data_IF_200902542549
#
_entry.id   IF_200902542549
#
_cell.length_a   1.000
_cell.length_b   1.000
_cell.length_c   1.000
_cell.angle_alpha   90.00
_cell.angle_beta   90.00
_cell.angle_gamma   90.00
#
_symmetry.space_group_name_H-M   'P 1'
#
loop_
_entity.id
_entity.type
_entity.pdbx_description
1 polymer ?
#
# COMPACT_ATOMS: atom_id res chain seq x y z
N UNK A 1 1.62 13.37 -17.21
CA UNK A 1 0.78 12.40 -17.41
C UNK A 1 -0.17 11.80 -17.39
N UNK A 2 -1.32 11.55 -17.92
CA UNK A 2 -2.04 11.28 -17.64
C UNK A 2 -2.54 10.06 -16.69
N UNK A 3 -3.26 10.40 -15.52
CA UNK A 3 -3.90 9.71 -14.50
C UNK A 3 -4.24 8.26 -14.82
N UNK A 4 -4.30 6.91 -15.09
CA UNK A 4 -4.44 5.93 -15.24
C UNK A 4 -4.93 5.06 -14.34
N UNK A 5 -4.91 5.48 -13.15
CA UNK A 5 -5.61 4.82 -11.82
C UNK A 5 -6.16 6.02 -10.96
N UNK A 6 -7.13 5.41 -10.42
CA UNK A 6 -7.80 6.06 -8.78
C UNK A 6 -8.64 5.43 -8.08
N UNK A 7 -8.04 5.78 -6.53
CA UNK A 7 -8.53 5.48 -5.44
C UNK A 7 -10.05 5.55 -5.48
N UNK A 8 -11.21 4.82 -5.05
CA UNK A 8 -12.74 5.11 -4.82
C UNK A 8 -13.19 4.18 -3.98
N UNK A 9 -14.23 4.51 -3.08
CA UNK A 9 -14.63 3.66 -2.74
C UNK A 9 -15.29 1.88 -3.47
N UNK A 10 -14.48 1.04 -2.79
CA UNK A 10 -14.93 -0.37 -3.14
C UNK A 10 -16.28 -0.77 -2.78
N UNK A 11 -17.03 -1.76 -3.28
CA UNK A 11 -18.11 -2.53 -3.13
C UNK A 11 -17.98 -3.54 -1.95
N UNK A 12 -16.84 -4.41 -1.97
CA UNK A 12 -16.64 -4.80 -1.72
C UNK A 12 -15.52 -4.84 0.18
N UNK A 13 -14.90 -3.90 0.28
CA UNK A 13 -14.45 -3.08 1.37
C UNK A 13 -13.90 -2.11 1.82
N UNK A 14 -14.00 -0.78 2.25
CA UNK A 14 -13.20 0.08 2.53
C UNK A 14 -13.08 1.00 1.13
N UNK A 15 -11.70 1.23 0.71
CA UNK A 15 -10.96 2.12 -0.78
C UNK A 15 -10.32 0.80 -1.61
N UNK A 16 -10.91 1.03 -3.06
CA UNK A 16 -10.21 -0.06 -4.24
C UNK A 16 -9.62 1.26 -5.37
N UNK A 17 -8.62 0.49 -5.53
CA UNK A 17 -7.64 1.24 -7.07
C UNK A 17 -8.57 0.68 -8.28
N UNK A 18 -8.77 1.82 -9.00
CA UNK A 18 -9.84 1.57 -10.23
C UNK A 18 -8.94 2.15 -11.74
N UNK A 19 -9.06 1.16 -13.15
CA UNK A 19 -8.05 1.65 -13.67
C UNK A 19 -9.61 3.01 -14.33
N UNK A 20 -8.87 3.91 -15.29
CA UNK A 20 -9.79 5.00 -15.40
C UNK A 20 -9.49 4.76 -17.09
N UNK A 21 -9.13 4.11 -17.58
CA UNK A 21 -8.80 3.68 -19.09
C UNK A 21 -8.36 1.87 -19.47
N UNK A 22 -8.21 1.68 -20.69
CA UNK A 22 -7.31 -0.07 -20.68
C UNK A 22 -5.79 0.67 -20.89
N UNK A 23 -4.90 -0.59 -19.79
CA UNK A 23 -4.19 -0.26 -19.63
C UNK A 23 -2.91 -1.45 -20.45
N UNK A 24 -2.17 -1.36 -21.31
CA UNK A 24 -1.52 -2.32 -21.76
C UNK A 24 -0.69 -3.20 -20.82
N UNK A 25 -0.41 -4.57 -21.30
CA UNK A 25 0.45 -5.08 -20.26
C UNK A 25 2.24 -4.77 -20.14
N UNK A 26 2.47 -4.45 -19.18
CA UNK A 26 3.53 -4.07 -18.59
C UNK A 26 3.65 -2.97 -18.50
N UNK A 27 2.89 -1.94 -18.26
CA UNK A 27 2.44 -0.51 -18.09
C UNK A 27 2.78 -0.41 -16.21
N UNK A 28 4.08 0.10 -15.65
CA UNK A 28 4.17 0.71 -14.36
C UNK A 28 3.15 1.89 -14.10
N UNK A 29 2.19 1.05 -13.35
CA UNK A 29 1.08 1.97 -12.23
C UNK A 29 1.70 3.31 -11.66
N UNK A 30 2.12 2.49 -10.78
CA UNK A 30 3.01 3.53 -9.43
C UNK A 30 3.90 2.65 -8.71
N UNK A 31 4.24 3.30 -7.93
CA UNK A 31 5.06 2.52 -6.89
C UNK A 31 4.39 3.09 -5.42
N UNK A 32 5.11 1.42 -4.87
CA UNK A 32 4.38 1.22 -3.21
C UNK A 32 5.25 2.31 -2.67
N UNK A 33 4.73 3.06 -2.32
CA UNK A 33 5.47 3.94 -1.40
C UNK A 33 4.93 4.31 0.09
N UNK A 34 5.99 3.94 1.20
CA UNK A 34 5.10 4.24 2.17
C UNK A 34 6.40 4.57 3.30
N UNK A 35 6.41 4.91 4.66
CA UNK A 35 7.62 5.17 5.09
C UNK A 35 8.35 3.83 5.91
N UNK A 36 9.65 3.70 5.64
CA UNK A 36 10.51 2.56 5.14
C UNK A 36 10.80 2.07 7.13
N UNK A 37 10.72 1.32 7.38
CA UNK A 37 11.19 0.79 9.24
C UNK A 37 11.73 -0.63 8.85
N UNK A 38 12.23 -0.88 9.90
CA UNK A 38 13.21 -2.27 9.88
C UNK A 38 11.70 -2.98 10.60
N UNK A 39 12.21 -4.73 10.76
CA UNK A 39 11.17 -5.35 10.82
C UNK A 39 10.94 -5.20 12.78
N UNK A 40 11.72 -4.89 13.26
CA UNK A 40 12.06 -4.72 14.33
C UNK A 40 10.99 -3.66 15.21
N UNK A 41 11.02 -1.94 14.26
CA UNK A 41 10.57 -1.04 14.17
C UNK A 41 8.73 -1.57 14.16
N UNK A 42 8.43 -2.41 13.44
CA UNK A 42 7.30 -2.46 12.29
C UNK A 42 6.42 -3.41 13.69
N UNK A 43 7.45 -4.47 14.18
CA UNK A 43 6.98 -5.35 15.34
C UNK A 43 6.51 -4.52 16.82
N UNK A 44 7.77 -3.87 16.84
CA UNK A 44 7.56 -2.70 18.29
C UNK A 44 6.13 -1.55 18.35
N UNK A 45 5.68 -1.69 16.42
CA UNK A 45 4.60 -0.17 16.42
C UNK A 45 3.43 -1.18 16.55
N UNK A 46 3.50 -2.73 15.73
CA UNK A 46 2.16 -3.05 15.55
C UNK A 46 1.90 -4.56 16.48
N UNK A 47 2.60 -5.09 16.72
CA UNK A 47 2.37 -6.46 17.58
C UNK A 47 1.64 -6.03 18.92
N UNK A 48 1.03 -7.06 18.77
CA UNK A 48 -0.58 -6.92 20.00
C UNK A 48 -1.69 -6.31 19.34
N UNK A 49 -2.03 -5.73 18.31
CA UNK A 49 -2.73 -4.98 17.38
C UNK A 49 -3.57 -5.84 16.83
N UNK A 50 -4.13 -7.36 17.04
CA UNK A 50 -4.83 -8.08 16.21
C UNK A 50 -6.04 -7.66 15.81
N UNK A 51 -6.57 -6.94 16.69
CA UNK A 51 -7.85 -6.12 16.00
C UNK A 51 -7.96 -5.62 14.74
N UNK A 52 -7.43 -4.56 14.30
CA UNK A 52 -6.89 -3.78 13.03
C UNK A 52 -5.62 -4.18 12.59
N UNK A 53 -6.11 -5.15 12.03
CA UNK A 53 -5.31 -5.89 10.49
C UNK A 53 -4.05 -4.50 9.82
N UNK A 54 -2.99 -5.13 10.39
CA UNK A 54 -2.19 -4.14 9.29
C UNK A 54 -2.08 -4.76 8.12
N UNK A 55 -2.63 -3.45 7.49
CA UNK A 55 -3.37 -3.57 5.59
C UNK A 55 -2.04 -3.24 4.74
N UNK A 56 -1.73 -2.22 5.44
CA UNK A 56 -0.68 -2.03 4.21
C UNK A 56 1.06 -1.91 5.18
N UNK A 57 1.62 -3.05 5.25
CA UNK A 57 2.80 -3.10 5.57
C UNK A 57 3.25 -4.17 4.20
N UNK A 58 4.18 -3.90 3.62
CA UNK A 58 4.83 -4.67 2.43
C UNK A 58 6.68 -4.86 2.61
N UNK A 59 6.53 -6.36 3.21
CA UNK A 59 8.21 -6.29 3.40
C UNK A 59 8.71 -5.69 2.09
N UNK A 60 10.19 -5.12 2.54
CA UNK A 60 10.83 -5.41 0.95
C UNK A 60 11.71 -5.81 0.92
N UNK A 61 12.43 -6.31 1.86
CA UNK A 61 13.88 -7.08 2.15
C UNK A 61 13.98 -7.67 3.31
N UNK A 62 15.03 -8.21 3.92
CA UNK A 62 15.51 -9.05 4.98
C UNK A 62 14.99 -8.05 6.33
N UNK A 63 15.73 -6.45 5.44
CA UNK A 63 15.81 -5.66 7.00
C UNK A 63 14.52 -4.72 6.84
N UNK A 64 13.94 -4.87 5.96
CA UNK A 64 13.00 -3.67 5.90
C UNK A 64 11.65 -3.80 5.85
N UNK A 65 10.75 -3.18 6.15
CA UNK A 65 9.34 -2.98 5.63
C UNK A 65 8.46 -1.43 4.90
N UNK A 66 7.78 -1.45 4.13
CA UNK A 66 7.40 -0.48 3.85
C UNK A 66 6.07 -0.15 4.75
N UNK A 67 5.77 1.06 5.37
CA UNK A 67 4.76 0.95 5.70
C UNK A 67 3.73 2.09 5.28
N UNK A 68 2.78 1.89 4.20
CA UNK A 68 1.75 2.78 3.53
C UNK A 68 0.61 3.25 4.34
N UNK A 69 0.32 3.07 5.80
CA UNK A 69 0.08 3.89 6.29
C UNK A 69 0.43 5.14 6.75
N UNK A 70 1.99 4.93 7.02
CA UNK A 70 2.15 6.68 6.73
C UNK A 70 3.09 7.19 5.50
N UNK A 71 2.25 7.84 4.52
CA UNK A 71 2.94 8.95 3.68
C UNK A 71 2.66 8.13 2.63
N UNK A 72 1.42 7.09 2.41
CA UNK A 72 1.49 6.08 1.62
C UNK A 72 0.50 6.60 0.13
N UNK A 73 0.91 6.04 -1.00
CA UNK A 73 0.52 6.59 -2.26
C UNK A 73 -1.02 5.96 -2.56
N UNK A 74 -1.41 5.83 -3.96
CA UNK A 74 -2.82 5.21 -4.60
C UNK A 74 -2.94 3.98 -4.46
N UNK A 75 -1.98 3.10 -4.57
CA UNK A 75 -1.57 1.85 -4.10
C UNK A 75 -1.77 1.21 -2.92
N UNK A 76 -2.42 2.21 -1.87
CA UNK A 76 -2.54 1.66 -0.28
C UNK A 76 -4.15 1.22 0.08
#
# INVERSE_FOLDING_TARGET
MARLISARRSGIHGKGVFALQDIPKGTTLCEYIGKQLTHAEADAKYAGNVGTGHTFLFTLNDDYIIDANQGGGVAR
#
